data_IF_317145544004
#
_entry.id   IF_317145544004
#
_cell.length_a   1.000
_cell.length_b   1.000
_cell.length_c   1.000
_cell.angle_alpha   90.00
_cell.angle_beta   90.00
_cell.angle_gamma   90.00
#
_symmetry.space_group_name_H-M   'P 1'
#
loop_
_entity.id
_entity.type
_entity.pdbx_description
1 polymer ?
#
# COMPACT_ATOMS: atom_id res chain seq x y z
N UNK A 1 11.25 -5.72 11.65
CA UNK A 1 12.72 -5.34 11.17
C UNK A 1 12.78 -5.39 9.41
N UNK A 2 13.63 -4.62 8.94
CA UNK A 2 14.31 -4.74 7.52
C UNK A 2 15.67 -4.92 7.54
N UNK A 3 15.96 -6.20 7.24
CA UNK A 3 18.00 -6.37 6.99
C UNK A 3 18.46 -6.54 8.45
N UNK A 4 17.34 -6.79 9.88
CA UNK A 4 17.88 -6.85 11.15
C UNK A 4 18.00 -5.70 11.65
N UNK A 5 16.97 -4.52 11.04
CA UNK A 5 17.28 -2.69 11.31
C UNK A 5 15.56 -2.59 11.83
N UNK A 6 15.71 -1.97 13.28
CA UNK A 6 13.82 -1.71 13.39
C UNK A 6 13.50 -0.71 12.39
N UNK A 7 12.26 -0.92 12.09
CA UNK A 7 11.61 -0.08 11.26
C UNK A 7 10.27 0.46 11.52
N UNK A 8 9.87 2.10 11.58
CA UNK A 8 8.99 2.47 12.12
C UNK A 8 7.63 2.42 10.55
N UNK A 9 6.58 2.14 11.39
CA UNK A 9 5.47 1.46 10.11
C UNK A 9 4.51 3.27 10.18
N UNK A 10 4.55 4.08 11.23
CA UNK A 10 3.76 5.28 11.48
C UNK A 10 4.74 6.47 10.37
N UNK A 11 5.70 6.18 10.08
CA UNK A 11 6.45 6.84 9.14
C UNK A 11 6.72 6.88 7.54
N UNK A 12 5.78 5.64 7.60
CA UNK A 12 5.68 5.25 6.07
C UNK A 12 4.31 5.80 5.32
N UNK A 13 3.93 5.99 4.27
CA UNK A 13 3.08 6.09 3.27
C UNK A 13 2.26 5.13 2.71
N UNK A 14 0.72 4.41 3.14
CA UNK A 14 0.76 3.45 1.88
C UNK A 14 0.51 3.60 0.48
N UNK A 15 1.02 3.08 -0.34
CA UNK A 15 1.15 2.78 -1.88
C UNK A 15 0.20 1.99 -2.35
N UNK A 16 -0.75 2.51 -2.71
CA UNK A 16 -2.25 1.67 -3.61
C UNK A 16 -2.85 0.78 -2.46
N UNK A 17 -2.78 1.33 -1.10
CA UNK A 17 -2.99 0.15 -0.02
C UNK A 17 -3.13 -0.88 -0.09
N UNK A 18 -1.78 -1.32 -0.55
CA UNK A 18 -1.19 -2.65 -0.92
C UNK A 18 0.41 -2.42 -0.32
N UNK A 19 1.16 -1.25 -0.35
CA UNK A 19 2.43 -1.74 -0.20
C UNK A 19 2.95 -0.37 0.37
N UNK A 20 3.77 0.06 1.06
CA UNK A 20 4.48 0.66 2.06
C UNK A 20 5.90 1.45 1.64
N UNK A 21 5.81 3.23 1.38
CA UNK A 21 7.08 3.73 1.19
C UNK A 21 8.24 3.21 1.54
N UNK A 22 9.36 3.34 1.17
CA UNK A 22 10.66 2.72 1.00
C UNK A 22 10.60 1.03 2.04
N UNK A 23 9.66 0.68 2.10
CA UNK A 23 9.84 -0.82 2.34
C UNK A 23 9.85 -1.36 1.21
N UNK A 24 10.93 -2.22 0.85
CA UNK A 24 11.30 -3.41 -0.30
C UNK A 24 10.50 -4.60 -0.48
N UNK A 25 9.69 -5.12 -1.74
CA UNK A 25 9.58 -6.40 -1.33
C UNK A 25 8.30 -7.11 -0.63
N UNK A 26 7.50 -6.24 -0.22
CA UNK A 26 6.69 -6.36 1.03
C UNK A 26 5.28 -5.37 0.56
N UNK A 27 4.28 -6.62 0.34
CA UNK A 27 2.95 -6.36 1.08
C UNK A 27 2.10 -6.54 1.85
N UNK A 28 0.95 -5.32 2.01
CA UNK A 28 0.32 -5.33 3.24
C UNK A 28 -1.10 -5.64 2.85
N UNK A 29 -1.93 -5.90 3.83
CA UNK A 29 -3.03 -5.94 3.90
C UNK A 29 -3.87 -5.67 4.88
N UNK A 30 -4.21 -4.22 4.32
CA UNK A 30 -5.68 -4.04 4.85
C UNK A 30 -7.41 -3.57 4.68
N UNK A 31 -8.24 -4.07 5.05
CA UNK A 31 -9.29 -4.29 4.34
C UNK A 31 -10.19 -3.47 4.68
N UNK A 32 -11.54 -3.64 3.73
CA UNK A 32 -12.01 -2.11 3.73
C UNK A 32 -13.21 -1.95 5.35
N UNK A 33 -13.50 -0.73 5.34
CA UNK A 33 -14.08 -0.46 6.18
C UNK A 33 -15.64 -0.67 6.76
N UNK A 34 -15.99 -0.58 5.09
CA UNK A 34 -17.47 -0.39 4.75
C UNK A 34 -18.06 -2.09 3.76
N UNK A 35 -17.00 -2.71 3.79
CA UNK A 35 -16.72 -4.04 2.87
C UNK A 35 -16.00 -5.16 3.45
N UNK A 36 -16.11 -6.53 2.96
CA UNK A 36 -15.62 -7.97 3.42
C UNK A 36 -13.84 -7.55 3.21
N UNK A 37 -13.50 -7.87 4.47
CA UNK A 37 -11.53 -7.77 4.34
C UNK A 37 -11.47 -8.75 3.12
N UNK A 38 -11.85 -10.08 2.95
CA UNK A 38 -11.45 -10.85 1.91
C UNK A 38 -11.36 -10.48 0.50
N UNK A 39 -12.94 -9.23 0.09
CA UNK A 39 -12.55 -8.75 -1.33
C UNK A 39 -11.78 -8.01 -1.07
N UNK A 40 -10.91 -7.31 -0.07
CA UNK A 40 -9.49 -6.94 -0.70
C UNK A 40 -8.47 -7.17 -0.64
N UNK A 41 -8.29 -8.09 0.31
CA UNK A 41 -7.30 -9.51 0.44
C UNK A 41 -7.07 -10.09 -1.30
N UNK A 42 -8.08 -10.18 -1.82
CA UNK A 42 -8.17 -10.92 -2.95
C UNK A 42 -7.72 -10.19 -4.06
N UNK A 43 -8.15 -8.73 -3.82
CA UNK A 43 -7.64 -7.85 -4.94
C UNK A 43 -5.79 -7.42 -4.96
N UNK A 44 -5.74 -6.96 -3.14
CA UNK A 44 -4.24 -7.16 -2.90
C UNK A 44 -3.86 -7.90 -3.54
N UNK A 45 -3.83 -9.24 -3.05
CA UNK A 45 -2.99 -10.20 -3.73
C UNK A 45 -2.68 -10.40 -4.83
N UNK A 46 -3.61 -10.48 -6.00
CA UNK A 46 -4.01 -10.47 -7.24
C UNK A 46 -2.89 -9.14 -7.91
N UNK A 47 -2.86 -7.90 -6.93
CA UNK A 47 -1.97 -6.98 -8.04
C UNK A 47 -0.59 -7.52 -7.11
N UNK A 48 -0.25 -7.79 -6.52
CA UNK A 48 1.33 -8.21 -5.87
C UNK A 48 1.90 -9.25 -6.83
N UNK A 49 1.19 -10.27 -7.13
CA UNK A 49 1.08 -11.10 -7.97
C UNK A 49 1.91 -10.50 -9.47
N UNK A 50 0.95 -9.82 -10.01
CA UNK A 50 0.94 -9.08 -10.56
C UNK A 50 2.66 -7.88 -10.82
N UNK A 51 2.93 -7.61 -10.11
CA UNK A 51 4.04 -6.42 -9.40
C UNK A 51 5.25 -8.06 -9.69
N UNK A 52 4.90 -9.53 -9.13
CA UNK A 52 6.10 -10.31 -9.43
C UNK A 52 6.33 -10.81 -10.65
N UNK A 53 5.62 -11.12 -11.36
CA UNK A 53 5.39 -11.13 -12.46
C UNK A 53 5.83 -10.29 -13.66
N UNK A 54 5.93 -9.00 -13.22
CA UNK A 54 6.25 -7.92 -14.07
C UNK A 54 7.88 -8.15 -13.33
N UNK A 55 8.61 -7.97 -12.40
CA UNK A 55 9.99 -8.19 -11.71
C UNK A 55 10.36 -9.23 -12.59
N UNK A 56 9.68 -10.79 -12.91
CA UNK A 56 10.14 -11.69 -13.42
C UNK A 56 10.76 -11.62 -14.24
N UNK A 57 9.66 -11.01 -15.47
CA UNK A 57 9.53 -10.78 -16.66
C UNK A 57 11.04 -9.73 -17.56
N UNK A 58 11.18 -8.69 -16.04
CA UNK A 58 12.31 -7.69 -16.52
C UNK A 58 13.29 -8.10 -15.80
N UNK A 59 13.57 -8.83 -14.97
CA UNK A 59 14.87 -9.53 -14.54
C UNK A 59 15.13 -8.83 -13.26
N UNK A 60 14.17 -7.64 -12.50
CA UNK A 60 13.96 -6.93 -11.19
C UNK A 60 13.84 -8.11 -10.18
N UNK A 61 14.87 -7.70 -9.13
CA UNK A 61 14.36 -8.05 -8.14
C UNK A 61 14.18 -7.35 -6.61
N UNK A 62 14.05 -5.82 -6.95
CA UNK A 62 13.54 -5.22 -6.04
C UNK A 62 12.64 -4.19 -6.61
N UNK A 63 12.17 -4.06 -5.54
CA UNK A 63 10.53 -3.00 -5.95
C UNK A 63 10.40 -2.23 -4.46
N UNK A 64 10.62 -1.51 -4.93
CA UNK A 64 9.99 -0.66 -3.40
C UNK A 64 9.08 0.84 -4.07
N UNK A 65 8.24 1.11 -3.43
CA UNK A 65 7.35 2.67 -3.62
C UNK A 65 8.36 3.83 -3.09
N UNK A 66 8.38 5.40 -3.69
CA UNK A 66 9.12 6.02 -3.03
C UNK A 66 8.50 7.06 -3.16
N UNK A 67 8.41 7.44 -1.94
CA UNK A 67 7.17 8.65 -1.60
C UNK A 67 7.70 10.17 -1.50
N UNK A 68 9.13 10.24 -2.47
CA UNK A 68 9.62 11.57 -2.28
C UNK A 68 9.08 12.60 -2.64
N UNK A 69 8.52 13.56 -2.26
CA UNK A 69 8.23 14.77 -2.57
C UNK A 69 6.50 14.63 -2.01
N UNK A 70 6.11 13.51 -1.63
CA UNK A 70 4.82 13.65 -1.60
C UNK A 70 4.26 13.86 -0.31
N UNK A 71 3.14 15.04 -0.04
CA UNK A 71 2.32 15.15 1.22
C UNK A 71 1.75 14.54 1.64
N UNK A 72 2.08 14.60 3.06
CA UNK A 72 1.25 13.25 4.45
C UNK A 72 -0.37 14.10 4.27
N UNK A 73 -1.45 13.19 3.92
CA UNK A 73 -2.51 14.06 4.27
C UNK A 73 -3.42 13.38 5.60
N UNK A 74 -4.40 14.20 5.80
CA UNK A 74 -5.20 13.88 7.20
C UNK A 74 -5.91 12.39 7.35
N UNK A 75 -6.19 12.27 8.14
CA UNK A 75 -6.67 11.20 8.91
C UNK A 75 -5.73 9.59 8.66
N UNK A 76 -6.40 9.13 9.64
CA UNK A 76 -5.67 7.60 9.06
C UNK A 76 -6.08 6.40 8.34
N UNK A 77 -5.39 5.40 7.37
CA UNK A 77 -6.21 4.69 6.43
C UNK A 77 -7.02 4.42 6.47
N UNK A 78 -7.63 4.03 7.64
CA UNK A 78 -9.28 3.13 8.03
C UNK A 78 -10.30 4.49 8.01
N UNK A 79 -10.32 6.00 7.75
CA UNK A 79 -10.90 7.12 7.33
C UNK A 79 -11.69 7.21 8.69
N UNK A 80 -13.10 7.27 8.85
CA UNK A 80 -14.06 7.42 10.20
C UNK A 80 -13.95 6.46 10.60
N UNK A 81 -13.52 5.60 10.79
CA UNK A 81 -14.16 3.87 11.48
C UNK A 81 -12.87 4.17 12.62
N UNK A 82 -13.41 4.05 14.01
CA UNK A 82 -13.13 4.57 15.20
C UNK A 82 -13.51 3.58 16.42
N UNK A 83 -12.86 1.97 15.94
CA UNK A 83 -13.03 1.73 17.06
C UNK A 83 -12.21 1.33 17.74
N UNK A 84 -12.20 0.75 19.23
CA UNK A 84 -11.15 0.57 20.37
C UNK A 84 -10.23 0.12 19.88
N UNK A 85 -10.39 -1.26 19.06
CA UNK A 85 -8.69 -1.84 18.29
C UNK A 85 -8.50 -0.86 17.05
N UNK A 86 -8.60 0.20 16.89
CA UNK A 86 -8.17 1.14 16.11
C UNK A 86 -7.39 2.03 16.64
N UNK A 87 -8.10 2.70 17.40
CA UNK A 87 -7.82 3.55 18.55
C UNK A 87 -6.39 3.34 19.48
N UNK A 88 -6.20 1.63 19.92
CA UNK A 88 -4.96 1.45 20.57
C UNK A 88 -4.18 0.80 19.17
N UNK A 89 -4.20 0.53 18.78
CA UNK A 89 -3.30 0.25 17.10
C UNK A 89 -2.92 1.62 16.39
N UNK A 90 -3.66 3.21 16.81
CA UNK A 90 -3.25 3.89 15.89
C UNK A 90 -1.77 4.53 15.45
N UNK A 91 -0.94 4.26 16.88
CA UNK A 91 0.36 4.99 16.87
C UNK A 91 1.23 3.48 16.05
N UNK A 92 0.77 2.82 15.38
CA UNK A 92 1.26 1.08 14.73
C UNK A 92 0.56 1.60 13.67
N UNK A 93 -0.07 2.13 12.70
CA UNK A 93 -0.41 2.81 11.72
C UNK A 93 -0.06 2.96 10.84
N UNK A 94 0.60 2.92 9.36
CA UNK A 94 0.53 3.52 8.43
C UNK A 94 0.25 5.12 7.84
N UNK A 95 0.58 5.98 7.27
CA UNK A 95 0.32 7.25 7.17
C UNK A 95 -0.21 7.22 5.74
N UNK A 96 -1.29 8.24 5.40
CA UNK A 96 -1.89 7.96 3.84
C UNK A 96 -1.19 9.45 3.05
N UNK A 97 -1.11 9.64 1.91
CA UNK A 97 -1.17 10.96 1.35
C UNK A 97 -1.80 11.74 1.04
N UNK A 98 -2.51 12.74 0.35
CA UNK A 98 -3.35 13.59 0.24
C UNK A 98 -4.40 12.96 -0.76
N UNK A 99 -3.65 12.58 -1.78
CA UNK A 99 -4.59 12.19 -3.54
C UNK A 99 -3.74 11.13 -3.72
N UNK A 100 -4.28 10.53 -4.89
CA UNK A 100 -3.41 9.55 -5.68
C UNK A 100 -3.46 8.16 -5.37
N UNK A 101 -2.39 7.40 -5.86
CA UNK A 101 -1.90 5.95 -5.17
C UNK A 101 -1.41 6.20 -3.79
N UNK A 102 -1.51 7.43 -3.13
CA UNK A 102 -1.09 7.22 -1.82
C UNK A 102 -2.43 7.75 -0.59
N UNK A 103 -3.17 7.66 -1.56
CA UNK A 103 -4.48 7.49 -0.35
C UNK A 103 -5.37 6.67 -0.62
N UNK A 104 -5.61 6.04 0.51
CA UNK A 104 -6.17 4.86 0.78
C UNK A 104 -7.31 4.56 0.31
N UNK A 105 -8.23 4.39 -0.36
CA UNK A 105 -9.71 4.09 -1.04
C UNK A 105 -10.68 3.11 -0.28
N UNK A 106 -11.85 3.56 0.02
CA UNK A 106 -12.61 1.97 0.37
C UNK A 106 -13.74 1.41 -0.31
N UNK A 107 -13.44 1.96 -1.41
CA UNK A 107 -14.29 1.58 -2.43
C UNK A 107 -13.56 0.19 -3.79
N UNK A 108 -14.07 -0.69 -3.45
CA UNK A 108 -13.80 -1.69 -4.60
C UNK A 108 -13.64 -1.25 -5.97
N UNK A 109 -14.31 -0.58 -6.90
CA UNK A 109 -14.42 -0.49 -8.20
C UNK A 109 -13.22 0.47 -8.37
N UNK A 110 -13.15 1.29 -7.43
CA UNK A 110 -11.56 2.16 -7.71
C UNK A 110 -10.69 1.33 -7.71
N UNK A 111 -10.41 0.49 -6.63
CA UNK A 111 -9.31 -0.22 -6.40
C UNK A 111 -8.84 -1.33 -7.50
N UNK A 112 -10.35 -1.81 -7.84
CA UNK A 112 -10.22 -2.84 -8.79
C UNK A 112 -9.78 -2.05 -10.69
N UNK A 113 -9.98 -0.84 -10.85
CA UNK A 113 -9.62 -0.20 -12.03
C UNK A 113 -7.95 0.17 -11.70
N UNK A 114 -7.50 0.80 -10.42
CA UNK A 114 -6.33 0.87 -10.34
C UNK A 114 -5.16 -0.51 -9.97
N UNK A 115 -5.92 -1.53 -9.39
CA UNK A 115 -4.91 -2.74 -8.85
C UNK A 115 -4.97 -3.39 -10.15
N UNK A 116 -6.07 -3.81 -10.97
CA UNK A 116 -6.38 -4.75 -11.71
C UNK A 116 -5.71 -4.10 -13.07
N UNK A 117 -6.50 -3.19 -13.32
CA UNK A 117 -6.08 -2.56 -14.96
C UNK A 117 -5.22 -1.61 -15.19
N UNK A 118 -4.47 -1.12 -14.56
CA UNK A 118 -3.77 0.33 -14.71
C UNK A 118 -2.23 -0.51 -14.48
N UNK A 119 -1.24 -0.01 -15.51
CA UNK A 119 0.01 -0.39 -15.81
C UNK A 119 0.69 -1.01 -14.21
N UNK A 120 1.60 -1.76 -14.12
CA UNK A 120 2.18 -1.61 -13.38
C UNK A 120 3.10 -0.54 -13.04
N UNK A 121 3.90 -0.34 -14.02
CA UNK A 121 5.05 0.65 -13.82
C UNK A 121 4.45 2.00 -13.86
N UNK A 122 4.65 2.69 -12.72
CA UNK A 122 4.28 4.25 -12.59
C UNK A 122 5.50 5.07 -11.82
N UNK A 123 5.04 6.57 -11.84
CA UNK A 123 6.50 7.16 -11.78
C UNK A 123 7.45 7.00 -9.74
N UNK A 124 6.21 6.33 -9.44
CA UNK A 124 6.41 6.42 -7.85
C UNK A 124 7.30 4.74 -7.62
N UNK A 125 7.02 3.68 -8.29
CA UNK A 125 7.10 2.32 -8.20
C UNK A 125 8.56 2.28 -9.02
N UNK A 126 9.56 2.31 -8.01
CA UNK A 126 10.91 1.90 -8.40
C UNK A 126 11.37 0.21 -8.54
N UNK A 127 12.10 -0.44 -9.57
CA UNK A 127 12.38 -1.30 -9.95
C UNK A 127 13.82 -1.46 -10.05
N UNK A 128 14.49 -2.40 -9.67
CA UNK A 128 16.42 -2.40 -9.71
C UNK A 128 16.49 -4.26 -9.78
N UNK A 129 17.65 -4.17 -9.76
CA UNK A 129 18.33 -5.17 -10.34
C UNK A 129 18.31 -6.27 -8.74
#
# INVERSE_FOLDING_TARGET
>A
TMDGEPISLTDRLTYKGVMLSGVPNAAVIFGYTNSSWTLKADIACSYFTRVINYMDKTGKRVVVPNSAGVSIGEGNIFGALDSGYIRRGKDMLPQQGKSGVWRVTHNFFTDYKVLEKKPIKDEFLEFSA
#
